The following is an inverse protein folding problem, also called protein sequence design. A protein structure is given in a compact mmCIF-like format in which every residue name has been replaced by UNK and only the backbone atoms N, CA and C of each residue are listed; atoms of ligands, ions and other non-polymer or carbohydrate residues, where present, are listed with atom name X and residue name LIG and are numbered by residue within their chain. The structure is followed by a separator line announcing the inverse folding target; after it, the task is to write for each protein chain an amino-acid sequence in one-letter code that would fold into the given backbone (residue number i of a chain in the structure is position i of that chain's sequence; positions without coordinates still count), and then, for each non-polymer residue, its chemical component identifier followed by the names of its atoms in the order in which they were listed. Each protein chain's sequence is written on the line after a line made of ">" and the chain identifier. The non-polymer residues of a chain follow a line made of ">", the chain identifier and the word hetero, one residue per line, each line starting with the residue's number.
data_IF_618132690641
#
_entry.id   IF_618132690641
#
_cell.length_a   1.000
_cell.length_b   1.000
_cell.length_c   1.000
_cell.angle_alpha   90.00
_cell.angle_beta   90.00
_cell.angle_gamma   90.00
#
_symmetry.space_group_name_H-M   'P 1'
#
loop_
_entity.id
_entity.type
_entity.pdbx_description
1 polymer ?
#
# COMPACT_ATOMS: atom_id res chain seq x y z
N UNK A 1 4.72 -23.73 -25.56
CA UNK A 1 5.42 -22.38 -24.57
C UNK A 1 6.26 -23.68 -23.30
N UNK A 2 7.23 -23.32 -22.69
CA UNK A 2 7.82 -23.88 -21.43
C UNK A 2 7.31 -23.86 -20.12
N UNK A 3 7.40 -24.21 -19.47
CA UNK A 3 7.24 -24.20 -17.60
C UNK A 3 7.55 -23.02 -17.07
N UNK A 4 8.89 -22.72 -17.72
CA UNK A 4 9.59 -21.35 -17.05
C UNK A 4 9.21 -20.32 -17.87
N UNK A 5 8.44 -20.46 -19.19
CA UNK A 5 7.73 -19.08 -19.37
C UNK A 5 6.15 -19.11 -18.90
N UNK A 6 5.60 -19.90 -18.67
CA UNK A 6 4.37 -19.60 -18.16
C UNK A 6 4.65 -18.47 -16.95
N UNK A 7 5.50 -19.15 -16.19
CA UNK A 7 5.71 -18.88 -14.60
C UNK A 7 6.02 -17.23 -14.92
N UNK A 8 7.02 -16.98 -15.80
CA UNK A 8 7.36 -15.62 -16.15
C UNK A 8 6.56 -14.46 -16.56
N UNK A 9 5.12 -15.26 -17.26
CA UNK A 9 4.13 -14.74 -16.99
C UNK A 9 3.43 -14.46 -16.44
N UNK A 10 3.11 -15.54 -15.67
CA UNK A 10 2.19 -15.29 -14.32
C UNK A 10 3.06 -14.37 -13.15
N UNK A 11 4.25 -14.49 -12.74
CA UNK A 11 4.77 -13.83 -11.66
C UNK A 11 4.49 -11.71 -12.74
N UNK A 12 4.69 -11.91 -13.93
CA UNK A 12 4.17 -9.88 -14.33
C UNK A 12 3.16 -9.71 -14.48
N UNK A 13 1.81 -10.63 -14.53
CA UNK A 13 0.40 -10.68 -14.00
C UNK A 13 0.87 -10.57 -12.94
N UNK A 14 1.18 -10.93 -11.67
CA UNK A 14 1.23 -10.44 -10.20
C UNK A 14 1.43 -9.24 -9.76
N UNK A 15 3.17 -9.01 -10.81
CA UNK A 15 3.92 -7.34 -10.51
C UNK A 15 2.34 -6.35 -11.10
N UNK A 16 2.22 -6.69 -12.10
CA UNK A 16 0.80 -5.31 -12.99
C UNK A 16 -0.26 -5.77 -11.39
N UNK A 17 -0.83 -6.45 -10.79
CA UNK A 17 -1.86 -6.52 -10.26
C UNK A 17 -1.44 -5.49 -8.99
N UNK A 18 -0.41 -5.98 -8.38
CA UNK A 18 0.35 -5.33 -7.16
C UNK A 18 0.75 -4.23 -7.22
N UNK A 19 1.16 -3.85 -8.48
CA UNK A 19 1.05 -2.42 -8.89
C UNK A 19 0.09 -1.82 -8.95
N UNK A 20 -1.25 -1.42 -9.24
CA UNK A 20 -2.40 -1.30 -9.65
C UNK A 20 -2.82 -1.15 -8.24
N UNK A 21 -2.60 -2.07 -6.79
CA UNK A 21 -3.52 -2.21 -5.94
C UNK A 21 -2.19 -1.14 -5.06
N UNK A 22 -0.85 -0.82 -5.13
CA UNK A 22 -0.20 0.34 -4.67
C UNK A 22 -0.42 1.57 -5.18
N UNK A 23 -1.26 1.41 -6.05
CA UNK A 23 -1.42 2.69 -6.92
C UNK A 23 -3.00 3.51 -6.37
N UNK A 24 -4.21 2.43 -6.11
CA UNK A 24 -4.90 2.49 -5.77
C UNK A 24 -4.89 3.06 -4.25
N UNK A 25 -4.23 2.18 -3.31
CA UNK A 25 -3.91 2.27 -1.93
C UNK A 25 -3.16 3.75 -1.94
N UNK A 26 -2.14 4.50 -2.95
CA UNK A 26 -1.70 5.52 -2.53
C UNK A 26 -2.77 6.75 -3.03
N UNK A 27 -3.85 6.61 -3.91
CA UNK A 27 -4.53 7.26 -4.27
C UNK A 27 -6.16 7.80 -3.52
N UNK A 28 -6.62 6.38 -2.40
CA UNK A 28 -7.64 6.38 -1.78
C UNK A 28 -7.35 6.55 -0.19
N UNK A 29 -5.80 5.86 -0.03
CA UNK A 29 -5.98 5.26 1.39
C UNK A 29 -5.76 6.15 2.20
N UNK A 30 -6.21 6.38 3.59
CA UNK A 30 -5.60 7.14 4.86
C UNK A 30 -4.65 7.82 4.47
N UNK A 31 -4.72 8.78 4.53
CA UNK A 31 -3.13 9.89 4.74
C UNK A 31 -2.18 9.55 6.00
N UNK A 32 -0.98 8.76 5.86
CA UNK A 32 -0.19 8.73 7.06
C UNK A 32 -0.21 9.92 7.75
N UNK A 33 0.02 11.17 7.36
CA UNK A 33 0.23 12.30 8.13
C UNK A 33 -0.46 13.03 8.67
N UNK A 34 -2.02 12.41 9.41
CA UNK A 34 -2.61 12.82 9.95
C UNK A 34 -2.26 12.86 11.01
N UNK A 35 -1.22 13.26 11.46
CA UNK A 35 -0.81 13.63 12.93
C UNK A 35 -2.08 13.71 14.00
N UNK A 36 -2.95 12.98 14.34
CA UNK A 36 -3.79 13.19 14.84
C UNK A 36 -3.01 14.32 16.67
N UNK A 37 -3.58 15.37 16.93
CA UNK A 37 -3.23 15.92 18.13
C UNK A 37 -3.16 14.83 19.32
N UNK A 38 -2.45 14.56 19.79
CA UNK A 38 -2.30 14.07 21.26
C UNK A 38 -3.17 14.83 22.44
N UNK A 39 -3.94 14.33 23.09
CA UNK A 39 -4.30 15.55 24.20
C UNK A 39 -3.27 15.74 25.25
N UNK A 40 -2.55 17.35 25.27
CA UNK A 40 -2.02 16.79 25.97
C UNK A 40 -2.23 16.92 27.76
N UNK A 41 -2.87 15.88 28.18
CA UNK A 41 -2.76 15.40 29.40
C UNK A 41 -2.01 16.40 30.98
N UNK A 42 -1.74 17.55 30.51
CA UNK A 42 -0.88 18.62 31.12
C UNK A 42 -2.04 19.55 31.41
N UNK A 43 -2.48 19.68 32.96
CA UNK A 43 -3.60 20.46 33.25
C UNK A 43 -4.10 20.10 34.60
N UNK A 44 -3.35 20.15 35.92
CA UNK A 44 -3.91 20.10 37.14
C UNK A 44 -2.86 21.02 37.86
N UNK A 45 -4.29 22.35 38.33
CA UNK A 45 -2.42 22.98 39.27
C UNK A 45 -2.14 22.60 40.40
#
# INVERSE_FOLDING_TARGET
>A
MTAAAKIAVFVAMLVVVFAAALWVGNAFGPNPDIAIPHPVTGGHP
#
